data_IF_022027104048
#
_entry.id   IF_022027104048
#
_cell.length_a   1.000
_cell.length_b   1.000
_cell.length_c   1.000
_cell.angle_alpha   90.00
_cell.angle_beta   90.00
_cell.angle_gamma   90.00
#
_symmetry.space_group_name_H-M   'P 1'
#
loop_
_entity.id
_entity.type
_entity.pdbx_description
1 polymer ?
#
# COMPACT_ATOMS: atom_id res chain seq x y z
N UNK A 1 37.49 30.09 0.50
CA UNK A 1 37.57 28.91 1.18
C UNK A 1 39.01 29.18 2.07
N UNK A 2 38.52 29.02 3.72
CA UNK A 2 40.32 28.99 4.35
C UNK A 2 40.58 27.17 5.15
N UNK A 3 41.68 27.03 5.07
CA UNK A 3 41.73 25.60 5.60
C UNK A 3 40.91 25.34 6.73
N UNK A 4 40.48 26.45 7.99
CA UNK A 4 39.85 26.16 9.01
C UNK A 4 38.52 25.95 8.36
N UNK A 5 37.80 26.53 7.64
CA UNK A 5 36.37 26.48 6.77
C UNK A 5 36.61 25.28 6.41
N UNK A 6 37.40 24.49 5.86
CA UNK A 6 36.98 23.32 4.78
C UNK A 6 37.47 22.40 6.16
N UNK A 7 38.28 22.65 7.09
CA UNK A 7 38.59 21.64 8.43
C UNK A 7 36.80 21.04 8.66
N UNK A 8 35.72 22.16 9.24
CA UNK A 8 34.75 22.38 9.98
C UNK A 8 33.55 22.00 9.14
N UNK A 9 33.65 21.89 7.49
CA UNK A 9 32.55 21.61 6.67
C UNK A 9 32.87 20.14 6.62
N UNK A 10 34.43 19.58 6.81
CA UNK A 10 34.37 18.12 6.85
C UNK A 10 33.66 17.03 8.11
N UNK A 11 34.10 17.71 9.36
CA UNK A 11 33.39 18.14 10.42
C UNK A 11 32.24 17.78 10.59
N UNK A 12 31.54 18.92 9.61
CA UNK A 12 30.20 19.01 9.83
C UNK A 12 29.45 17.71 9.03
N UNK A 13 29.95 17.53 7.84
CA UNK A 13 29.84 16.19 7.32
C UNK A 13 29.91 14.98 7.96
N UNK A 14 31.04 14.93 8.77
CA UNK A 14 31.09 13.48 9.41
C UNK A 14 29.97 12.90 10.31
N UNK A 15 29.59 14.44 11.17
CA UNK A 15 28.45 14.44 11.98
C UNK A 15 27.13 13.87 11.21
N UNK A 16 27.00 14.41 10.14
CA UNK A 16 25.84 14.49 8.96
C UNK A 16 25.95 12.59 8.69
N UNK A 17 26.88 12.09 8.72
CA UNK A 17 27.14 10.74 8.20
C UNK A 17 26.35 10.04 9.45
N UNK A 18 26.91 9.96 10.34
CA UNK A 18 27.33 9.31 11.53
C UNK A 18 25.32 9.26 12.52
N UNK A 19 25.12 10.43 12.15
CA UNK A 19 23.66 10.47 12.57
C UNK A 19 22.56 9.94 11.99
N UNK A 20 22.33 9.91 10.57
CA UNK A 20 21.99 9.33 9.53
C UNK A 20 22.17 8.00 9.05
N UNK A 21 21.08 6.73 9.14
CA UNK A 21 21.60 5.05 8.75
C UNK A 21 21.42 5.24 7.27
N UNK A 22 21.03 5.89 6.45
CA UNK A 22 20.83 5.94 4.71
C UNK A 22 21.37 7.09 4.47
N UNK A 23 21.74 6.69 3.31
CA UNK A 23 22.83 7.57 2.45
C UNK A 23 22.64 7.62 1.11
N UNK A 24 22.20 8.20 0.32
CA UNK A 24 22.10 7.96 -1.30
C UNK A 24 23.29 8.91 -1.69
N UNK A 25 23.94 8.54 -3.04
CA UNK A 25 24.85 9.38 -3.79
C UNK A 25 23.55 9.59 -4.61
N UNK A 26 23.33 10.59 -5.15
CA UNK A 26 22.56 11.41 -6.57
C UNK A 26 23.22 12.16 -7.05
N UNK A 27 23.04 11.79 -8.63
CA UNK A 27 23.33 13.23 -9.41
C UNK A 27 22.09 13.89 -10.23
N UNK A 28 22.21 15.24 -9.66
CA UNK A 28 20.69 16.01 -10.17
C UNK A 28 21.20 17.11 -11.04
N UNK A 29 22.32 16.79 -11.62
CA UNK A 29 23.20 17.38 -12.93
C UNK A 29 22.11 17.86 -14.07
N UNK A 30 21.91 18.99 -14.41
CA UNK A 30 20.63 19.44 -15.80
C UNK A 30 19.65 19.39 -15.24
N UNK A 31 19.00 19.50 -14.32
CA UNK A 31 17.70 19.80 -13.34
C UNK A 31 17.45 21.32 -14.06
N UNK A 32 16.60 22.04 -13.82
CA UNK A 32 16.00 23.09 -14.00
C UNK A 32 15.61 23.59 -12.31
N UNK A 33 15.99 25.14 -12.66
CA UNK A 33 15.90 25.63 -10.62
C UNK A 33 14.58 25.50 -10.39
N UNK A 34 13.57 25.37 -11.01
CA UNK A 34 11.87 24.57 -10.63
C UNK A 34 11.74 23.64 -10.35
N UNK A 35 12.93 22.59 -11.43
CA UNK A 35 12.95 21.32 -10.74
C UNK A 35 13.68 20.66 -9.27
N UNK A 36 14.92 21.36 -9.60
CA UNK A 36 15.49 21.62 -8.23
C UNK A 36 14.79 22.23 -7.30
N UNK A 37 14.26 22.70 -7.24
CA UNK A 37 13.19 23.65 -6.12
C UNK A 37 12.12 22.64 -5.81
N UNK A 38 11.51 21.47 -6.58
CA UNK A 38 10.15 20.92 -6.54
C UNK A 38 11.17 20.00 -5.95
N UNK A 39 11.99 19.24 -6.16
CA UNK A 39 13.09 18.19 -5.52
C UNK A 39 13.40 17.88 -4.24
N UNK A 40 13.53 19.58 -3.86
CA UNK A 40 14.30 19.62 -2.34
C UNK A 40 12.79 19.75 -1.14
N UNK A 41 11.53 20.15 -2.05
CA UNK A 41 10.18 20.26 -1.65
C UNK A 41 9.85 18.78 -1.03
N UNK A 42 10.12 18.14 -2.01
CA UNK A 42 9.75 16.88 -1.73
C UNK A 42 10.66 15.74 -1.07
N UNK A 43 11.92 16.39 -1.02
CA UNK A 43 12.71 15.14 -0.01
C UNK A 43 12.42 16.35 1.38
N UNK A 44 12.00 17.58 1.98
CA UNK A 44 11.79 18.27 2.68
C UNK A 44 10.55 17.28 3.36
N UNK A 45 9.38 17.25 2.47
CA UNK A 45 8.44 16.46 3.29
C UNK A 45 8.32 15.34 3.18
N UNK A 46 9.33 14.50 2.99
CA UNK A 46 9.14 12.91 3.41
C UNK A 46 10.87 12.89 4.30
N UNK A 47 11.37 13.90 5.56
CA UNK A 47 12.41 13.91 6.08
C UNK A 47 13.24 13.59 5.47
N UNK A 48 14.10 14.01 4.34
CA UNK A 48 15.39 13.75 3.86
C UNK A 48 16.01 15.04 3.92
N UNK A 49 17.22 15.00 4.19
CA UNK A 49 18.04 15.81 4.14
C UNK A 49 18.80 15.66 2.57
N UNK A 50 18.50 16.79 1.90
CA UNK A 50 19.50 16.74 0.87
C UNK A 50 20.38 18.18 0.68
N UNK A 51 21.73 17.86 0.39
CA UNK A 51 22.56 18.55 0.44
C UNK A 51 23.55 18.72 -0.66
N UNK A 52 24.25 19.09 -1.36
CA UNK A 52 25.26 19.15 -2.86
C UNK A 52 26.35 19.22 -1.85
N UNK A 53 27.81 18.55 -2.14
CA UNK A 53 29.07 18.59 -1.33
C UNK A 53 29.95 18.09 -2.71
N UNK A 54 31.19 18.98 -2.45
CA UNK A 54 32.09 18.74 -2.87
C UNK A 54 32.52 17.74 -2.82
N UNK A 55 32.86 16.43 -3.81
CA UNK A 55 33.58 14.84 -3.84
C UNK A 55 34.89 15.03 -2.83
N UNK A 56 35.52 15.72 -2.70
CA UNK A 56 36.61 15.64 -2.23
C UNK A 56 36.63 16.02 -0.61
N UNK A 57 35.28 16.32 -0.01
CA UNK A 57 34.88 16.92 1.18
C UNK A 57 34.37 15.33 1.48
N UNK A 58 33.61 14.50 0.69
CA UNK A 58 32.63 13.93 1.27
C UNK A 58 33.87 12.12 1.42
N UNK A 59 34.73 12.46 0.71
CA UNK A 59 35.75 11.55 0.49
C UNK A 59 36.61 11.26 1.67
N UNK A 60 36.91 12.50 2.11
CA UNK A 60 37.17 12.62 3.52
C UNK A 60 36.80 12.53 4.72
N UNK A 61 35.29 12.55 4.39
CA UNK A 61 34.67 12.55 5.71
C UNK A 61 34.22 11.34 5.83
N UNK A 62 33.59 10.54 4.55
CA UNK A 62 33.45 8.69 4.38
C UNK A 62 35.12 7.99 4.84
N UNK A 63 36.19 8.57 5.11
CA UNK A 63 37.88 8.28 5.38
C UNK A 63 37.80 8.23 6.53
N UNK A 64 37.32 9.14 7.09
CA UNK A 64 37.38 9.69 8.60
C UNK A 64 36.19 9.02 9.17
N UNK A 65 34.81 8.73 8.91
CA UNK A 65 34.12 8.09 9.72
C UNK A 65 34.11 6.54 9.91
N UNK A 66 33.96 6.16 11.23
CA UNK A 66 33.51 4.40 10.98
C UNK A 66 32.99 3.35 10.69
N UNK A 67 31.91 3.85 9.66
CA UNK A 67 30.90 3.63 8.96
C UNK A 67 32.23 2.64 7.74
N UNK A 68 32.04 1.52 7.14
CA UNK A 68 32.94 1.24 5.99
C UNK A 68 32.13 1.61 4.75
N UNK A 69 32.84 2.42 3.92
CA UNK A 69 31.63 2.75 2.49
C UNK A 69 32.32 2.19 1.69
N UNK A 70 33.70 1.29 1.53
CA UNK A 70 34.47 0.46 0.88
C UNK A 70 34.28 1.27 -0.46
N UNK A 71 33.57 0.52 -1.72
CA UNK A 71 33.55 1.05 -3.30
C UNK A 71 32.73 2.31 -3.41
N UNK A 72 31.82 2.74 -2.42
CA UNK A 72 31.07 4.04 -2.79
C UNK A 72 32.28 4.91 -3.37
N UNK A 73 33.66 4.96 -2.45
CA UNK A 73 34.20 6.07 -2.58
C UNK A 73 34.80 6.22 -4.43
N UNK A 74 34.51 5.34 -4.88
CA UNK A 74 35.14 5.32 -6.80
C UNK A 74 34.12 5.93 -7.17
N UNK A 75 33.06 6.09 -6.99
CA UNK A 75 31.52 6.80 -7.51
C UNK A 75 31.69 8.13 -7.34
N UNK A 76 32.12 8.83 -6.35
CA UNK A 76 32.47 9.85 -6.33
C UNK A 76 32.57 10.94 -7.62
N UNK A 77 32.26 10.72 -8.87
CA UNK A 77 32.86 11.22 -9.96
C UNK A 77 31.66 12.29 -10.35
N UNK A 78 32.21 13.74 -10.79
CA UNK A 78 31.40 14.87 -11.70
C UNK A 78 30.16 14.85 -10.08
N UNK A 79 29.05 15.25 -10.53
CA UNK A 79 28.39 15.86 -9.50
C UNK A 79 27.77 14.82 -8.32
N UNK A 80 28.10 15.54 -7.27
CA UNK A 80 27.82 14.56 -6.39
C UNK A 80 26.39 15.27 -5.23
N UNK A 81 25.24 14.60 -5.06
CA UNK A 81 24.44 15.31 -4.17
C UNK A 81 24.44 14.16 -3.23
N UNK A 82 23.71 14.66 -1.81
CA UNK A 82 23.65 13.92 -1.17
C UNK A 82 22.27 13.10 -0.38
N UNK A 83 21.26 12.61 -0.33
CA UNK A 83 20.21 12.69 0.75
C UNK A 83 20.42 11.77 1.75
N UNK A 84 20.26 12.22 2.93
CA UNK A 84 20.37 11.61 3.68
C UNK A 84 18.80 11.39 4.56
N UNK A 85 18.55 10.26 5.06
CA UNK A 85 17.41 10.09 5.74
C UNK A 85 17.93 8.73 7.07
N UNK A 86 16.73 8.99 7.91
CA UNK A 86 16.64 7.69 9.15
C UNK A 86 15.81 6.43 8.16
N UNK A 87 14.72 6.41 7.31
CA UNK A 87 14.20 5.37 7.25
C UNK A 87 14.98 4.92 5.62
N UNK A 88 15.39 3.50 5.71
CA UNK A 88 16.08 2.95 4.16
C UNK A 88 15.28 3.20 2.80
N UNK A 89 14.20 3.49 2.71
CA UNK A 89 13.41 3.44 1.15
C UNK A 89 13.03 4.90 1.19
N UNK A 90 12.74 5.62 2.15
CA UNK A 90 12.44 7.24 1.59
C UNK A 90 13.13 7.96 0.70
N UNK A 91 14.50 7.78 0.26
CA UNK A 91 14.99 8.51 -0.75
C UNK A 91 14.70 7.81 -2.34
N UNK A 92 15.17 6.91 -2.23
CA UNK A 92 14.40 5.85 -3.44
C UNK A 92 12.99 6.08 -3.58
N UNK A 93 12.00 6.06 -2.83
CA UNK A 93 10.85 6.22 -2.80
C UNK A 93 10.59 7.79 -3.69
N UNK A 94 10.85 9.18 -3.16
CA UNK A 94 10.91 10.19 -3.55
C UNK A 94 11.87 10.45 -5.15
N UNK A 95 12.88 9.72 -5.01
CA UNK A 95 13.28 9.37 -6.64
C UNK A 95 12.34 8.91 -7.77
N UNK A 96 12.33 7.56 -7.50
CA UNK A 96 11.64 7.28 -8.68
C UNK A 96 9.98 7.87 -8.26
N UNK A 97 9.43 8.75 -7.21
CA UNK A 97 8.07 9.63 -8.08
C UNK A 97 8.69 10.52 -8.87
N UNK A 98 10.08 11.59 -8.64
CA UNK A 98 10.38 12.52 -8.91
C UNK A 98 10.82 12.07 -11.10
N UNK A 99 11.00 10.71 -10.88
CA UNK A 99 10.92 10.12 -12.31
C UNK A 99 10.28 9.87 -13.16
N UNK A 100 9.19 9.76 -12.74
CA UNK A 100 7.98 9.54 -13.15
C UNK A 100 7.84 11.06 -14.23
N UNK A 101 8.35 12.71 -13.99
CA UNK A 101 8.18 13.95 -14.98
C UNK A 101 9.62 13.76 -15.58
N UNK A 102 10.64 12.77 -15.74
CA UNK A 102 12.09 13.00 -16.15
C UNK A 102 12.90 11.70 -15.90
N UNK A 103 14.11 11.61 -16.73
CA UNK A 103 15.45 10.87 -16.61
C UNK A 103 15.96 11.26 -14.74
N UNK A 104 16.04 12.17 -14.05
CA UNK A 104 17.19 12.50 -13.31
C UNK A 104 15.89 12.78 -11.86
N UNK A 105 16.67 12.45 -10.66
CA UNK A 105 17.85 12.15 -10.65
C UNK A 105 18.52 10.74 -10.99
N UNK A 106 19.69 10.72 -11.31
CA UNK A 106 20.66 8.95 -11.25
C UNK A 106 21.12 8.69 -10.07
N UNK A 107 21.24 7.46 -9.69
CA UNK A 107 21.20 7.00 -8.35
C UNK A 107 22.62 6.53 -8.90
N UNK A 108 23.70 6.95 -8.01
CA UNK A 108 24.92 6.88 -8.13
C UNK A 108 25.28 5.20 -7.15
N UNK A 109 24.89 5.14 -6.05
CA UNK A 109 25.02 4.80 -4.97
C UNK A 109 24.25 5.22 -3.88
N UNK A 110 24.39 3.85 -2.75
CA UNK A 110 22.99 3.79 -1.76
C UNK A 110 23.90 2.86 -0.48
N UNK A 111 24.68 3.73 0.77
CA UNK A 111 24.50 3.17 1.46
C UNK A 111 23.36 3.07 2.59
N UNK A 112 22.72 1.56 3.12
CA UNK A 112 21.70 1.33 3.68
C UNK A 112 21.64 0.48 4.11
N UNK A 113 21.29 0.64 5.50
CA UNK A 113 21.70 -0.38 7.00
C UNK A 113 23.08 -1.75 6.58
N UNK A 114 23.99 -0.84 7.08
CA UNK A 114 25.51 -1.34 6.70
C UNK A 114 25.63 -1.94 5.09
N UNK A 115 24.85 -2.32 4.29
CA UNK A 115 24.76 -2.47 2.70
C UNK A 115 25.10 -1.92 2.09
N UNK A 116 25.60 -2.23 0.73
CA UNK A 116 26.28 -0.70 -0.36
C UNK A 116 25.66 -1.52 -1.45
N UNK A 117 25.15 -0.33 -2.38
CA UNK A 117 23.81 -0.69 -3.71
C UNK A 117 24.82 0.07 -4.61
N UNK A 118 25.37 -0.75 -5.71
CA UNK A 118 26.46 0.61 -6.55
C UNK A 118 25.00 0.30 -8.35
N UNK A 119 24.71 1.63 -8.33
CA UNK A 119 24.38 1.82 -9.73
C UNK A 119 22.76 2.01 -9.47
N UNK A 120 21.93 2.27 -10.69
CA UNK A 120 20.94 2.69 -10.68
C UNK A 120 19.76 1.55 -10.77
N UNK A 121 20.57 0.66 -11.44
CA UNK A 121 19.47 -0.64 -11.27
C UNK A 121 18.86 -1.40 -9.88
N UNK A 122 19.80 -1.23 -9.08
CA UNK A 122 19.23 -0.93 -6.97
C UNK A 122 17.81 -0.57 -7.18
N UNK A 123 17.62 0.63 -7.54
CA UNK A 123 16.55 1.86 -7.31
C UNK A 123 15.21 0.73 -6.79
N UNK A 124 15.03 -0.20 -7.39
CA UNK A 124 13.91 -0.62 -7.44
C UNK A 124 13.82 -2.00 -5.89
N UNK A 125 15.17 -2.42 -5.89
CA UNK A 125 15.08 -3.27 -4.69
C UNK A 125 15.51 -1.82 -3.13
N UNK A 126 16.04 -0.63 -3.25
CA UNK A 126 16.35 0.36 -2.20
C UNK A 126 14.33 0.49 -2.20
N UNK A 127 13.61 0.78 -3.16
CA UNK A 127 11.98 0.84 -3.24
C UNK A 127 11.41 -0.01 -2.43
N UNK A 128 11.54 -0.99 -2.51
CA UNK A 128 10.85 -2.13 -1.91
C UNK A 128 11.84 -3.06 -0.51
N UNK A 129 12.59 -2.23 -0.24
CA UNK A 129 12.70 -2.32 1.09
C UNK A 129 12.01 -1.46 2.02
N UNK A 130 11.78 -2.87 2.82
CA UNK A 130 10.98 -2.49 4.01
C UNK A 130 11.56 -1.92 6.02
N UNK A 131 10.79 -0.85 6.41
CA UNK A 131 11.87 -0.26 7.46
C UNK A 131 11.27 -1.38 8.69
N UNK A 132 12.74 -0.79 10.01
CA UNK A 132 12.49 -2.12 10.68
C UNK A 132 10.66 -1.86 11.22
N UNK A 133 9.90 -1.32 11.13
CA UNK A 133 9.23 -1.22 11.84
C UNK A 133 8.16 -1.87 11.18
N UNK A 134 8.24 -2.07 9.85
CA UNK A 134 7.33 -2.56 8.78
C UNK A 134 7.66 -3.86 8.55
N UNK A 135 8.84 -4.47 8.96
CA UNK A 135 9.28 -6.21 9.39
C UNK A 135 8.64 -6.16 10.11
N UNK A 136 8.84 -5.48 11.48
CA UNK A 136 8.12 -6.10 12.61
C UNK A 136 7.35 -6.40 12.78
N UNK A 137 5.89 -5.45 11.85
CA UNK A 137 4.86 -5.51 11.44
C UNK A 137 4.32 -6.65 10.89
N UNK A 138 5.38 -7.26 9.75
CA UNK A 138 5.23 -7.71 8.61
C UNK A 138 5.57 -9.48 9.80
N UNK A 139 6.18 -9.43 10.64
CA UNK A 139 6.49 -11.00 11.38
C UNK A 139 5.14 -10.99 12.14
N UNK A 140 4.52 -9.82 12.90
CA UNK A 140 3.49 -10.06 13.93
C UNK A 140 2.34 -10.52 13.14
N UNK A 141 2.31 -9.87 11.85
CA UNK A 141 1.07 -10.22 11.10
C UNK A 141 1.21 -11.78 10.55
N UNK A 142 2.15 -12.31 10.33
CA UNK A 142 2.46 -13.56 9.70
C UNK A 142 2.45 -14.75 11.12
N UNK A 143 2.72 -13.97 12.36
CA UNK A 143 2.55 -15.19 13.22
C UNK A 143 0.95 -15.13 13.72
N UNK A 144 0.16 -14.49 13.83
CA UNK A 144 -1.57 -13.82 13.83
C UNK A 144 -2.01 -14.73 12.80
N UNK A 145 -1.38 -14.43 11.83
CA UNK A 145 -2.47 -15.31 10.32
C UNK A 145 -2.94 -16.67 10.61
N UNK A 146 -2.38 -17.71 11.25
CA UNK A 146 -3.45 -18.71 11.34
C UNK A 146 -4.52 -18.47 12.31
N UNK A 147 -3.98 -17.97 13.76
CA UNK A 147 -5.51 -17.20 14.38
C UNK A 147 -6.57 -16.20 13.69
N UNK A 148 -5.65 -15.77 12.93
CA UNK A 148 -6.92 -14.74 12.19
C UNK A 148 -7.73 -15.48 11.32
N UNK A 149 -7.10 -15.97 10.26
CA UNK A 149 -7.89 -17.27 9.25
C UNK A 149 -8.32 -18.18 9.89
N UNK A 150 -8.81 -19.05 11.43
CA UNK A 150 -9.48 -19.75 11.57
C UNK A 150 -10.57 -19.01 12.44
N UNK A 151 -10.41 -17.99 12.93
CA UNK A 151 -11.78 -17.12 13.47
C UNK A 151 -12.38 -16.61 11.84
N UNK A 152 -11.56 -16.30 11.02
CA UNK A 152 -12.54 -15.50 9.70
C UNK A 152 -13.29 -16.25 9.19
N UNK A 153 -12.93 -17.96 9.01
CA UNK A 153 -13.26 -19.54 9.09
C UNK A 153 -14.50 -19.30 9.60
N UNK A 154 -14.57 -19.35 10.68
CA UNK A 154 -15.63 -19.23 11.72
C UNK A 154 -16.68 -18.46 11.84
N UNK A 155 -16.40 -17.44 11.42
CA UNK A 155 -17.17 -16.23 11.33
C UNK A 155 -17.68 -16.05 9.70
N UNK A 156 -17.66 -16.22 8.90
CA UNK A 156 -17.56 -16.88 7.01
C UNK A 156 -18.79 -17.80 7.06
N UNK A 157 -18.96 -18.99 7.75
CA UNK A 157 -19.37 -19.98 8.13
C UNK A 157 -20.64 -20.07 8.89
N UNK A 158 -20.80 -19.06 9.97
CA UNK A 158 -21.92 -18.65 10.61
C UNK A 158 -22.93 -17.35 9.66
N UNK A 159 -21.93 -16.39 9.07
CA UNK A 159 -22.48 -15.60 7.97
C UNK A 159 -22.94 -15.99 6.82
N UNK A 160 -22.73 -17.32 6.38
CA UNK A 160 -23.47 -18.29 5.08
C UNK A 160 -24.50 -19.02 5.72
N UNK A 161 -24.62 -19.65 6.80
CA UNK A 161 -25.61 -20.02 7.68
C UNK A 161 -26.57 -19.28 7.77
N UNK A 162 -26.44 -18.09 8.44
CA UNK A 162 -27.64 -17.10 8.60
C UNK A 162 -27.84 -16.50 7.14
N UNK A 163 -27.21 -16.18 6.20
CA UNK A 163 -27.39 -16.09 4.85
C UNK A 163 -28.75 -17.04 4.43
N UNK A 164 -28.19 -18.28 4.26
CA UNK A 164 -29.32 -19.38 4.30
C UNK A 164 -30.65 -19.68 4.80
N UNK A 165 -30.43 -19.37 6.19
CA UNK A 165 -31.30 -19.37 7.17
C UNK A 165 -32.71 -17.99 6.85
N UNK A 166 -31.95 -17.14 6.37
CA UNK A 166 -33.12 -15.62 5.74
C UNK A 166 -33.36 -15.98 4.43
N UNK A 167 -32.74 -16.76 3.36
CA UNK A 167 -33.05 -17.09 2.18
C UNK A 167 -33.99 -17.83 2.18
N UNK A 168 -34.28 -19.53 2.80
CA UNK A 168 -35.17 -20.04 3.34
C UNK A 168 -36.64 -19.20 4.06
N UNK A 169 -36.38 -18.37 5.13
CA UNK A 169 -37.29 -17.92 5.79
C UNK A 169 -38.21 -17.06 4.50
N UNK A 170 -37.82 -16.59 3.87
CA UNK A 170 -37.90 -15.63 2.80
C UNK A 170 -38.70 -16.18 1.76
N UNK A 171 -38.06 -17.67 1.13
CA UNK A 171 -39.04 -18.51 0.51
C UNK A 171 -40.30 -19.40 0.71
N UNK A 172 -40.04 -19.59 2.14
CA UNK A 172 -41.46 -20.16 3.06
C UNK A 172 -42.52 -19.29 3.22
N UNK A 173 -41.91 -17.70 3.63
CA UNK A 173 -43.16 -16.95 3.33
C UNK A 173 -43.67 -16.27 2.12
N UNK A 174 -42.61 -16.74 0.95
CA UNK A 174 -43.29 -16.43 -0.54
C UNK A 174 -44.09 -17.25 -0.65
N UNK A 175 -43.67 -19.02 -0.50
CA UNK A 175 -44.62 -20.21 -0.56
C UNK A 175 -45.87 -19.94 0.04
N UNK A 176 -46.18 -19.54 0.83
CA UNK A 176 -47.04 -19.80 2.21
C UNK A 176 -48.25 -18.31 1.85
N UNK A 177 -47.51 -17.20 1.21
CA UNK A 177 -48.28 -16.51 0.39
C UNK A 177 -48.95 -16.77 -1.12
N UNK A 178 -48.26 -17.51 -1.89
CA UNK A 178 -48.92 -18.30 -3.07
C UNK A 178 -49.98 -19.52 -2.84
N UNK A 179 -49.58 -20.12 -1.90
CA UNK A 179 -51.05 -21.27 -1.40
C UNK A 179 -52.53 -20.40 -0.87
N UNK A 180 -52.54 -19.34 -0.30
CA UNK A 180 -53.57 -18.53 0.21
C UNK A 180 -54.60 -18.08 -0.78
N UNK A 181 -53.90 -17.62 -2.03
CA UNK A 181 -54.95 -16.96 -3.39
C UNK A 181 -55.35 -18.39 -4.12
N UNK A 182 -54.65 -19.40 -3.70
CA UNK A 182 -54.55 -20.74 -4.42
C UNK A 182 -55.79 -21.35 -3.51
N UNK A 183 -56.30 -21.41 -2.22
CA UNK A 183 -56.89 -22.29 -1.57
C UNK A 183 -58.40 -20.96 -1.65
N UNK A 184 -58.12 -20.00 -2.00
CA UNK A 184 -59.73 -19.14 -1.68
C UNK A 184 -60.51 -19.10 -3.43
N UNK A 185 -59.32 -19.30 -4.25
CA UNK A 185 -60.05 -19.74 -5.61
C UNK A 185 -60.20 -21.04 -5.57
N UNK A 186 -59.86 -22.02 -5.28
CA UNK A 186 -60.62 -23.34 -5.39
C UNK A 186 -61.84 -23.27 -4.23
N UNK A 187 -61.77 -22.40 -3.15
CA UNK A 187 -63.02 -22.54 -2.42
C UNK A 187 -64.07 -21.62 -3.03
N UNK A 188 -63.72 -20.48 -3.68
CA UNK A 188 -65.03 -20.15 -4.82
C UNK A 188 -65.81 -21.50 -5.98
N UNK A 189 -65.04 -21.80 -6.64
CA UNK A 189 -65.11 -22.80 -7.27
C UNK A 189 -66.26 -23.88 -6.42
N UNK A 190 -65.58 -24.05 -5.39
CA UNK A 190 -67.02 -25.23 -5.19
C UNK A 190 -68.45 -24.55 -4.74
N UNK A 191 -68.25 -23.36 -4.51
CA UNK A 191 -69.18 -22.81 -4.09
C UNK A 191 -70.22 -22.01 -5.36
N UNK A 192 -69.76 -22.23 -6.78
CA UNK A 192 -70.87 -21.94 -7.62
C UNK A 192 -70.73 -23.27 -8.19
N UNK A 193 -70.17 -24.23 -8.27
CA UNK A 193 -70.73 -25.24 -8.41
C UNK A 193 -72.17 -26.22 -7.98
N UNK A 194 -72.21 -25.54 -6.48
CA UNK A 194 -72.95 -25.83 -5.81
C UNK A 194 -74.35 -25.61 -5.92
N UNK A 195 -74.52 -24.25 -6.61
CA UNK A 195 -75.28 -23.45 -6.40
C UNK A 195 -76.00 -23.40 -8.36
N UNK A 196 -75.40 -24.23 -8.87
CA UNK A 196 -75.89 -24.42 -10.44
C UNK A 196 -76.60 -25.39 -10.35
N UNK A 197 -75.94 -26.94 -9.76
CA UNK A 197 -77.23 -27.88 -9.24
C UNK A 197 -78.16 -27.94 -8.00
N UNK A 198 -78.56 -26.97 -7.52
CA UNK A 198 -79.48 -27.00 -7.26
C UNK A 198 -80.60 -25.64 -7.99
N UNK A 199 -80.35 -25.06 -9.10
CA UNK A 199 -81.21 -24.11 -9.89
C UNK A 199 -81.64 -25.50 -10.88
N UNK A 200 -81.26 -26.62 -11.32
CA UNK A 200 -81.11 -27.15 -12.24
C UNK A 200 -82.62 -28.19 -11.82
N UNK A 201 -82.68 -28.65 -10.20
CA UNK A 201 -83.40 -29.28 -9.94
C UNK A 201 -84.87 -29.00 -9.49
N UNK A 202 -84.74 -27.76 -9.38
CA UNK A 202 -85.83 -27.06 -8.92
C UNK A 202 -87.15 -26.44 -10.54
N UNK A 203 -86.28 -26.86 -11.77
CA UNK A 203 -87.15 -26.32 -12.89
C UNK A 203 -87.65 -27.61 -13.32
N UNK A 204 -87.24 -29.06 -13.34
CA UNK A 204 -87.83 -30.19 -13.41
C UNK A 204 -89.67 -30.73 -12.69
N UNK A 205 -89.64 -30.11 -11.72
CA UNK A 205 -91.07 -30.39 -10.71
C UNK A 205 -92.30 -29.74 -10.53
N UNK A 206 -92.35 -28.56 -12.30
CA UNK A 206 -93.92 -27.96 -12.48
C UNK A 206 -93.84 -27.94 -14.20
N UNK A 207 -93.70 -28.83 -14.30
CA UNK A 207 -94.44 -29.63 -15.73
C UNK A 207 -94.95 -31.25 -15.84
N UNK A 208 -96.11 -31.72 -15.21
CA UNK A 208 -97.18 -32.39 -15.39
C UNK A 208 -98.47 -32.43 -14.74
#
# INVERSE_FOLDING_TARGET
>A
MNKEEKGKAVEELKGQLADYKSIYLTDIAGLNAVQTSKLRRECFNSNIKLSVVKNTFLERAMSESENDFGELKELLKGNTTIMLSTIGNSPAKVIKKFRKDGDKPILKGAFVDEAIYIGDEHIEALFNLKSKEEVIGEIITLLQSPAKNVISALKSSSGKIAGLVKTLSEKTVEEVKAEEPAVEEAKAEETDKSEEQTSEDESKDESE
#
